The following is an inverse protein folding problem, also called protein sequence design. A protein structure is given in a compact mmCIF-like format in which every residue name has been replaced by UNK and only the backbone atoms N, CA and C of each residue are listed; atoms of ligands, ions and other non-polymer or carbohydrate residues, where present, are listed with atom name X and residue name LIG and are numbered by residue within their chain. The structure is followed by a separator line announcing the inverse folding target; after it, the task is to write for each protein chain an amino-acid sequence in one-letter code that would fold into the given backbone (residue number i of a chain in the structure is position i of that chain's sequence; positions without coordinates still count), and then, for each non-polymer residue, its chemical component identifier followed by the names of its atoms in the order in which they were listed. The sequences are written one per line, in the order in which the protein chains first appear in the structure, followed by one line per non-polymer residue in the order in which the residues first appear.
data_IF_133941186149
#
_entry.id   IF_133941186149
#
_cell.length_a   1.000
_cell.length_b   1.000
_cell.length_c   1.000
_cell.angle_alpha   90.00
_cell.angle_beta   90.00
_cell.angle_gamma   90.00
#
_symmetry.space_group_name_H-M   'P 1'
#
loop_
_entity.id
_entity.type
_entity.pdbx_description
1 polymer ?
#
# COMPACT_ATOMS: atom_id res chain seq x y z
N UNK A 1 8.60 31.22 -34.14
CA UNK A 1 8.24 29.97 -34.18
C UNK A 1 8.48 29.14 -32.85
N UNK A 2 8.93 29.23 -32.33
CA UNK A 2 9.56 28.90 -30.68
C UNK A 2 8.11 29.10 -29.91
N UNK A 3 7.45 30.16 -29.91
CA UNK A 3 6.25 30.75 -28.81
C UNK A 3 5.55 29.75 -29.56
N UNK A 4 5.00 29.90 -30.73
CA UNK A 4 3.42 29.09 -30.89
C UNK A 4 3.91 27.24 -30.65
N UNK A 5 4.85 26.64 -30.81
CA UNK A 5 4.91 25.39 -30.85
C UNK A 5 4.89 24.99 -28.91
N UNK A 6 5.27 26.07 -28.00
CA UNK A 6 5.30 26.02 -26.34
C UNK A 6 3.89 26.12 -26.56
N UNK A 7 2.87 26.45 -27.38
CA UNK A 7 1.33 27.05 -26.44
C UNK A 7 0.61 25.70 -27.18
N UNK A 8 1.00 24.94 -28.62
CA UNK A 8 0.78 23.93 -29.18
C UNK A 8 1.26 22.87 -27.68
N UNK A 9 2.05 22.74 -27.91
CA UNK A 9 2.45 21.66 -27.07
C UNK A 9 1.48 21.69 -25.17
N UNK A 10 1.54 22.80 -24.94
CA UNK A 10 0.27 22.67 -23.82
C UNK A 10 -0.75 22.95 -24.02
N UNK A 11 -1.21 22.97 -24.94
CA UNK A 11 -2.92 22.46 -25.55
C UNK A 11 -3.15 20.92 -25.46
N UNK A 12 -2.22 20.48 -26.16
CA UNK A 12 -1.91 18.81 -26.38
C UNK A 12 -1.88 18.10 -24.96
N UNK A 13 -0.97 18.98 -24.32
CA UNK A 13 -0.71 18.11 -22.80
C UNK A 13 -1.98 18.58 -21.95
N UNK A 14 -2.68 19.69 -22.15
CA UNK A 14 -4.09 19.98 -21.18
C UNK A 14 -5.49 18.50 -21.74
N UNK A 15 -5.46 18.71 -23.19
CA UNK A 15 -5.93 17.79 -23.72
C UNK A 15 -5.86 15.92 -23.20
N UNK A 16 -4.90 15.94 -23.26
CA UNK A 16 -4.46 14.52 -22.68
C UNK A 16 -4.64 14.08 -21.31
N UNK A 17 -4.43 14.90 -20.33
CA UNK A 17 -5.17 15.49 -18.97
C UNK A 17 -6.60 14.82 -18.92
N UNK A 18 -7.46 14.69 -19.19
CA UNK A 18 -8.76 14.79 -19.10
C UNK A 18 -8.85 13.47 -19.62
N UNK A 19 -8.84 12.40 -20.18
CA UNK A 19 -8.51 10.76 -20.71
C UNK A 19 -7.63 9.91 -19.23
N UNK A 20 -7.39 10.64 -18.35
CA UNK A 20 -6.77 9.46 -16.76
C UNK A 20 -7.56 9.64 -16.00
N UNK A 21 -8.65 8.37 -16.51
CA UNK A 21 -9.42 7.99 -15.24
C UNK A 21 -9.04 6.92 -14.31
N UNK A 22 -8.88 7.58 -12.96
CA UNK A 22 -8.36 6.29 -11.89
C UNK A 22 -9.59 5.49 -12.21
N UNK A 23 -9.35 4.19 -11.53
CA UNK A 23 -10.32 3.25 -11.29
C UNK A 23 -11.14 4.32 -9.57
N UNK A 24 -12.24 4.81 -9.80
CA UNK A 24 -12.73 5.70 -8.62
C UNK A 24 -13.11 4.24 -7.73
N UNK A 25 -12.62 2.91 -7.34
CA UNK A 25 -13.23 2.43 -6.83
C UNK A 25 -11.98 1.60 -6.24
N UNK A 26 -10.69 1.86 -6.85
CA UNK A 26 -9.69 1.00 -6.26
C UNK A 26 -9.64 1.03 -4.47
N UNK A 27 -8.62 0.46 -4.10
CA UNK A 27 -9.15 0.05 -2.60
C UNK A 27 -8.32 1.41 -2.08
N UNK A 28 -8.95 1.79 -0.85
CA UNK A 28 -8.83 2.72 0.13
C UNK A 28 -7.94 2.61 1.32
N UNK A 29 -7.19 2.59 1.47
CA UNK A 29 -6.45 2.50 2.88
C UNK A 29 -6.35 3.49 3.64
N UNK A 30 -6.53 3.82 4.82
CA UNK A 30 -6.38 4.55 5.85
C UNK A 30 -5.15 4.07 6.89
N UNK A 31 -4.54 4.94 7.23
CA UNK A 31 -3.61 4.37 8.53
C UNK A 31 -4.08 4.79 9.73
N UNK A 32 -3.90 3.47 11.15
CA UNK A 32 -4.63 3.80 12.38
C UNK A 32 -3.34 3.76 13.08
N UNK A 33 -3.96 3.96 14.59
CA UNK A 33 -2.81 4.39 15.66
C UNK A 33 -3.21 2.78 16.21
N UNK A 34 -4.19 1.84 15.72
CA UNK A 34 -4.61 0.63 16.39
C UNK A 34 -3.01 -0.28 15.62
N UNK A 35 -2.73 -1.32 16.83
CA UNK A 35 -1.26 -2.14 16.19
C UNK A 35 -2.33 -3.27 16.09
N UNK A 36 -1.43 -4.57 15.49
CA UNK A 36 -1.66 -5.64 15.76
C UNK A 36 -2.36 -6.32 16.05
N UNK A 37 -1.56 -6.30 18.16
CA UNK A 37 -1.89 -6.74 19.04
C UNK A 37 -3.32 -6.66 19.54
N UNK A 38 -3.69 -4.80 19.19
CA UNK A 38 -4.83 -4.16 19.65
C UNK A 38 -6.15 -4.86 18.74
N UNK A 39 -5.97 -5.54 17.53
CA UNK A 39 -6.76 -5.85 16.53
C UNK A 39 -7.19 -7.54 16.85
N UNK A 40 -5.92 -8.34 16.99
CA UNK A 40 -6.55 -9.41 17.53
C UNK A 40 -6.83 -9.63 19.24
N UNK A 41 -6.79 -8.57 19.89
CA UNK A 41 -7.11 -8.35 20.92
C UNK A 41 -8.74 -8.08 21.02
N UNK A 42 -9.23 -7.34 19.71
CA UNK A 42 -10.38 -6.59 19.25
C UNK A 42 -11.34 -7.82 19.24
N UNK A 43 -10.61 -9.05 18.68
CA UNK A 43 -11.01 -10.10 17.90
C UNK A 43 -11.18 -10.58 16.40
N UNK A 44 -10.15 -10.15 15.95
CA UNK A 44 -9.86 -9.78 14.65
C UNK A 44 -9.32 -10.94 14.33
N UNK A 45 -9.42 -11.36 13.09
CA UNK A 45 -8.56 -12.72 12.56
C UNK A 45 -7.90 -12.59 11.02
N UNK A 46 -6.74 -13.13 11.21
CA UNK A 46 -5.80 -13.30 10.20
C UNK A 46 -6.87 -14.27 9.08
N UNK A 47 -6.85 -13.29 7.84
CA UNK A 47 -7.66 -14.01 6.62
C UNK A 47 -6.23 -14.37 5.05
N UNK A 48 -5.50 -13.54 5.58
CA UNK A 48 -4.36 -13.25 4.46
C UNK A 48 -3.11 -13.38 5.30
N UNK A 49 -2.00 -13.45 4.69
CA UNK A 49 -1.22 -12.95 4.66
C UNK A 49 0.38 -13.29 3.32
N UNK A 50 1.10 -12.14 3.07
CA UNK A 50 2.02 -12.62 2.20
C UNK A 50 3.48 -12.20 2.38
N UNK A 51 4.80 -12.86 2.12
CA UNK A 51 6.22 -12.22 2.27
C UNK A 51 6.70 -12.45 1.42
N UNK A 52 7.09 -10.67 1.13
CA UNK A 52 7.76 -10.43 -0.17
C UNK A 52 9.29 -10.22 0.32
N UNK A 53 10.31 -10.31 -0.39
CA UNK A 53 11.80 -9.87 -0.44
C UNK A 53 12.54 -9.94 -1.43
N UNK A 54 13.64 -8.60 -1.31
CA UNK A 54 14.91 -8.69 -1.99
C UNK A 54 15.93 -8.20 -1.64
N UNK A 55 17.27 -8.14 -2.21
CA UNK A 55 17.81 -7.56 -1.84
C UNK A 55 18.83 -6.66 -2.84
N UNK A 56 19.40 -5.48 -2.55
CA UNK A 56 20.12 -4.38 -3.34
C UNK A 56 21.60 -4.40 -3.78
N UNK A 57 22.04 -3.90 -4.40
CA UNK A 57 22.99 -4.04 -4.79
C UNK A 57 24.12 -3.92 -3.47
N UNK A 58 24.05 -3.27 -2.90
CA UNK A 58 25.02 -3.49 -1.25
C UNK A 58 25.02 -4.99 -0.64
N UNK A 59 23.59 -5.10 -0.66
CA UNK A 59 23.50 -6.57 -0.17
C UNK A 59 22.49 -6.64 1.05
N UNK A 60 21.71 -5.27 1.25
CA UNK A 60 21.04 -5.25 2.09
C UNK A 60 19.50 -6.02 1.81
N UNK A 61 19.26 -6.69 2.87
CA UNK A 61 17.81 -7.59 2.60
C UNK A 61 16.44 -6.28 2.75
N UNK A 62 15.91 -6.27 2.32
CA UNK A 62 14.64 -5.42 2.64
C UNK A 62 13.29 -6.79 2.56
N UNK A 63 12.97 -7.29 3.87
CA UNK A 63 11.58 -7.74 3.95
C UNK A 63 10.21 -7.13 4.09
N UNK A 64 8.96 -7.60 3.53
CA UNK A 64 8.09 -6.97 3.22
C UNK A 64 6.63 -8.16 4.21
N UNK A 65 6.47 -7.87 5.08
CA UNK A 65 5.16 -9.25 5.77
C UNK A 65 3.83 -8.35 5.76
N UNK A 66 2.78 -8.78 4.86
CA UNK A 66 1.51 -8.09 4.57
C UNK A 66 0.96 -9.17 5.74
N UNK A 67 -0.31 -8.68 6.09
CA UNK A 67 -1.28 -9.22 6.49
C UNK A 67 -2.79 -8.86 6.74
N UNK A 68 -3.69 -9.37 6.15
CA UNK A 68 -5.05 -9.04 6.65
C UNK A 68 -5.55 -9.42 7.15
N UNK A 69 -6.55 -8.69 8.19
CA UNK A 69 -7.08 -9.15 9.27
C UNK A 69 -8.41 -8.74 8.98
N UNK A 70 -9.37 -9.34 9.52
CA UNK A 70 -10.78 -9.45 9.43
C UNK A 70 -12.00 -9.66 10.36
N UNK A 71 -12.65 -8.83 10.91
CA UNK A 71 -13.73 -9.05 11.81
C UNK A 71 -14.99 -8.46 11.02
N UNK A 72 -15.90 -9.65 10.89
CA UNK A 72 -17.16 -9.06 10.21
C UNK A 72 -17.09 -8.73 8.92
N UNK A 73 -17.50 -7.49 8.53
CA UNK A 73 -17.33 -6.55 7.20
C UNK A 73 -15.85 -5.54 7.56
N UNK A 74 -15.51 -5.28 8.70
CA UNK A 74 -14.26 -4.31 9.04
C UNK A 74 -12.98 -5.67 8.27
N UNK A 75 -11.92 -4.78 7.54
CA UNK A 75 -11.32 -5.06 7.05
C UNK A 75 -9.70 -4.22 7.53
N UNK A 76 -8.62 -4.76 8.05
CA UNK A 76 -7.42 -4.33 8.44
C UNK A 76 -6.26 -5.10 7.73
N UNK A 77 -5.60 -4.36 6.90
CA UNK A 77 -3.94 -4.70 6.70
C UNK A 77 -3.00 -4.20 7.23
N UNK A 78 -1.95 -4.75 8.20
CA UNK A 78 -0.94 -4.56 8.78
C UNK A 78 0.30 -4.85 8.02
N UNK A 79 1.04 -4.00 7.82
CA UNK A 79 2.36 -4.02 6.92
C UNK A 79 3.66 -3.82 7.97
N UNK A 80 4.58 -4.69 7.29
CA UNK A 80 5.97 -4.61 8.18
C UNK A 80 7.09 -4.86 7.29
N UNK A 81 7.96 -3.75 7.31
CA UNK A 81 9.11 -3.11 6.69
C UNK A 81 10.22 -3.73 7.40
N UNK A 82 10.83 -4.53 7.12
CA UNK A 82 12.37 -4.54 8.10
C UNK A 82 13.65 -4.56 6.83
N UNK A 83 14.63 -3.92 7.25
CA UNK A 83 15.48 -3.84 6.70
C UNK A 83 17.14 -4.52 7.70
N UNK A 84 17.80 -4.91 6.73
CA UNK A 84 18.44 -6.11 7.59
C UNK A 84 20.40 -5.98 6.61
N UNK A 85 20.84 -5.37 7.27
CA UNK A 85 22.65 -5.67 6.39
C UNK A 85 22.81 -6.92 5.62
N UNK A 86 23.43 -6.88 5.55
CA UNK A 86 24.47 -8.00 5.11
C UNK A 86 24.89 -8.89 6.23
N UNK A 87 25.23 -9.30 6.77
CA UNK A 87 25.43 -9.49 8.66
C UNK A 87 23.99 -9.91 8.98
N UNK A 88 22.95 -9.83 8.45
CA UNK A 88 21.32 -9.90 9.14
C UNK A 88 21.13 -9.20 10.39
N UNK A 89 21.80 -7.96 10.47
CA UNK A 89 21.45 -7.06 11.73
C UNK A 89 20.57 -6.32 11.33
N UNK A 90 19.82 -6.03 11.84
CA UNK A 90 18.15 -4.82 11.38
C UNK A 90 18.80 -3.69 11.48
N UNK A 91 18.63 -3.30 10.57
CA UNK A 91 19.02 -1.66 10.32
C UNK A 91 17.68 -0.85 10.28
N UNK A 92 16.70 -1.06 9.90
CA UNK A 92 15.59 -0.28 10.08
C UNK A 92 13.82 -1.41 10.17
N UNK A 93 13.33 -1.07 11.03
CA UNK A 93 11.97 -1.89 11.29
C UNK A 93 11.17 -0.73 11.23
N UNK A 94 10.08 -1.12 10.42
CA UNK A 94 8.57 -0.19 10.65
C UNK A 94 7.29 -0.80 10.61
N UNK A 95 6.49 -0.26 11.42
CA UNK A 95 4.58 -1.42 11.26
C UNK A 95 4.32 -0.02 11.36
N UNK A 96 3.03 -0.60 10.19
CA UNK A 96 1.71 0.24 10.02
C UNK A 96 0.64 -0.68 10.24
N UNK A 97 -0.62 -0.72 10.34
CA UNK A 97 -1.92 -1.04 10.08
C UNK A 97 -2.86 0.54 9.52
N UNK A 98 -3.59 -0.33 8.64
CA UNK A 98 -4.37 0.74 7.87
C UNK A 98 -5.82 -0.11 7.59
N UNK A 99 -7.05 0.46 7.83
CA UNK A 99 -8.24 0.08 7.76
C UNK A 99 -8.33 0.55 6.05
N UNK A 100 -9.68 -0.88 5.65
CA UNK A 100 -10.03 -0.16 4.34
C UNK A 100 -11.18 0.67 4.43
N UNK A 101 -11.38 1.51 3.96
CA UNK A 101 -12.24 2.70 3.41
C UNK A 101 -12.51 2.92 2.18
N UNK A 102 -14.11 3.41 2.34
CA UNK A 102 -14.55 3.43 0.89
C UNK A 102 -14.09 4.63 0.22
N UNK A 103 -13.71 4.94 -1.09
CA UNK A 103 -14.06 3.27 -1.98
C UNK A 103 -13.47 2.06 -1.71
N UNK A 104 -13.90 1.14 -2.28
CA UNK A 104 -13.32 -0.20 -2.63
C UNK A 104 -14.03 -1.31 -3.14
N UNK A 105 -13.58 -2.30 -4.12
CA UNK A 105 -14.08 -3.32 -4.74
C UNK A 105 -13.99 -4.44 -4.29
N UNK A 106 -15.50 -4.59 -3.15
CA UNK A 106 -15.07 -6.30 -2.57
C UNK A 106 -14.98 -6.91 -3.06
N UNK A 107 -14.05 -7.89 -3.21
CA UNK A 107 -13.51 -8.90 -3.71
C UNK A 107 -14.78 -10.05 -3.78
N UNK A 108 -14.77 -10.59 -4.51
CA UNK A 108 -16.31 -12.06 -4.56
C UNK A 108 -16.08 -12.46 -3.36
N UNK A 109 -17.45 -12.40 -2.81
CA UNK A 109 -17.93 -12.70 -1.76
C UNK A 109 -17.30 -13.64 -0.23
N UNK A 110 -16.76 -12.36 0.35
CA UNK A 110 -16.77 -13.07 2.13
C UNK A 110 -17.68 -12.15 2.64
#
# INVERSE_FOLDING_TARGET
MFKFTKILLAITLYLYCGNLYADPNNDQWRDTKKTYLDLINEGYEVKAYDISNFKDGQGNMYMFFVTVLQKENDVFECQEYQVFDDSLNTMDLSFVCRKLVQPYKKGLNT
#
